data_IF_236540364928
#
_entry.id   IF_236540364928
#
_cell.length_a   1.000
_cell.length_b   1.000
_cell.length_c   1.000
_cell.angle_alpha   90.00
_cell.angle_beta   90.00
_cell.angle_gamma   90.00
#
_symmetry.space_group_name_H-M   'P 1'
#
loop_
_entity.id
_entity.type
_entity.pdbx_description
1 polymer ?
#
# COMPACT_ATOMS: atom_id res chain seq x y z
N UNK A 1 16.69 28.09 17.85
CA UNK A 1 16.07 28.49 19.12
C UNK A 1 15.77 26.92 19.21
N UNK A 2 15.74 26.55 20.50
CA UNK A 2 15.59 25.17 21.05
C UNK A 2 13.77 25.52 21.26
N UNK A 3 13.25 24.67 20.70
CA UNK A 3 11.98 24.53 21.37
C UNK A 3 11.99 24.51 22.78
N UNK A 4 11.05 24.91 23.45
CA UNK A 4 11.14 24.65 25.07
C UNK A 4 9.76 23.91 25.13
N UNK A 5 10.29 22.50 25.11
CA UNK A 5 9.42 21.16 25.27
C UNK A 5 8.67 21.39 27.04
N UNK A 6 7.74 21.19 27.46
CA UNK A 6 7.08 21.19 28.29
C UNK A 6 7.91 20.31 29.08
N UNK A 7 8.37 20.01 30.65
CA UNK A 7 8.47 19.03 31.20
C UNK A 7 7.89 17.50 30.85
N UNK A 8 6.19 17.98 30.83
CA UNK A 8 4.94 17.02 30.76
C UNK A 8 5.36 16.21 29.48
N UNK A 9 5.56 16.93 28.51
CA UNK A 9 5.98 16.65 26.92
C UNK A 9 7.26 15.93 26.51
N UNK A 10 8.10 16.84 27.59
CA UNK A 10 9.56 15.78 27.44
C UNK A 10 8.96 14.39 27.99
N UNK A 11 8.73 13.93 29.29
CA UNK A 11 7.77 12.85 29.86
C UNK A 11 7.12 12.27 29.01
N UNK A 12 6.38 12.63 28.57
CA UNK A 12 5.70 11.94 27.21
C UNK A 12 6.06 11.21 26.11
N UNK A 13 7.41 11.95 26.05
CA UNK A 13 8.01 11.60 24.72
C UNK A 13 9.54 10.48 25.67
N UNK A 14 9.47 10.67 26.65
CA UNK A 14 10.35 9.28 27.13
C UNK A 14 9.98 8.01 27.81
N UNK A 15 8.49 8.26 28.36
CA UNK A 15 7.67 6.85 28.29
C UNK A 15 7.11 6.34 27.00
N UNK A 16 6.70 6.89 26.18
CA UNK A 16 6.59 6.53 24.80
C UNK A 16 7.90 5.96 24.33
N UNK A 17 9.18 6.27 24.38
CA UNK A 17 10.29 5.36 24.07
C UNK A 17 10.32 4.00 24.80
N UNK A 18 9.99 3.75 25.99
CA UNK A 18 9.89 2.68 27.25
C UNK A 18 8.87 1.52 26.21
N UNK A 19 7.57 2.05 25.71
CA UNK A 19 6.48 1.32 25.35
C UNK A 19 7.13 0.66 24.24
N UNK A 20 7.88 1.66 23.23
CA UNK A 20 8.06 1.20 21.78
C UNK A 20 9.04 0.39 21.81
N UNK A 21 10.10 0.49 23.15
CA UNK A 21 11.63 -0.65 23.14
C UNK A 21 11.19 -0.98 24.61
N UNK A 22 10.61 -1.65 24.34
CA UNK A 22 10.32 -2.70 25.59
C UNK A 22 11.43 -3.58 26.42
N UNK A 23 11.91 -4.40 24.74
CA UNK A 23 13.06 -5.59 24.87
C UNK A 23 14.49 -4.90 24.68
N UNK A 24 14.80 -4.34 25.56
CA UNK A 24 16.04 -3.75 25.55
C UNK A 24 17.51 -4.69 25.27
N UNK A 25 16.89 -5.74 25.83
CA UNK A 25 17.75 -7.31 25.76
C UNK A 25 18.33 -7.46 24.47
N UNK A 26 17.39 -7.68 23.28
CA UNK A 26 17.36 -8.14 21.99
C UNK A 26 17.70 -6.78 21.25
N UNK A 27 18.62 -5.62 21.63
CA UNK A 27 18.98 -4.34 20.98
C UNK A 27 20.61 -4.69 20.67
N UNK A 28 21.12 -5.72 21.75
CA UNK A 28 22.89 -5.65 21.73
C UNK A 28 23.26 -6.81 21.46
N UNK A 29 22.30 -7.87 21.90
CA UNK A 29 22.19 -9.73 22.29
C UNK A 29 21.78 -10.85 20.90
N UNK A 30 21.40 -9.61 19.58
CA UNK A 30 20.89 -10.35 18.81
C UNK A 30 22.08 -10.58 17.43
N UNK A 31 22.44 -12.09 17.61
CA UNK A 31 23.26 -12.67 16.57
C UNK A 31 21.71 -12.80 15.12
N UNK A 32 21.94 -11.65 14.08
CA UNK A 32 20.35 -11.72 13.64
C UNK A 32 21.11 -12.72 12.36
N UNK A 33 20.28 -14.13 12.36
CA UNK A 33 20.58 -14.80 11.04
C UNK A 33 20.21 -13.98 9.35
N UNK A 34 20.72 -14.78 8.40
CA UNK A 34 20.36 -14.00 7.47
C UNK A 34 19.09 -14.70 6.86
N UNK A 35 18.46 -13.97 5.99
CA UNK A 35 17.30 -14.73 5.35
C UNK A 35 17.20 -16.07 4.74
N UNK A 36 18.67 -16.06 4.51
CA UNK A 36 19.18 -17.44 3.42
C UNK A 36 19.50 -18.76 4.15
N UNK A 37 18.93 -18.63 5.53
CA UNK A 37 19.86 -19.52 6.62
C UNK A 37 18.14 -20.41 6.85
N UNK A 38 17.10 -19.41 6.91
CA UNK A 38 16.22 -20.23 6.73
C UNK A 38 14.65 -19.84 6.19
N UNK A 39 14.83 -19.62 5.15
CA UNK A 39 14.07 -19.75 3.83
C UNK A 39 13.75 -20.83 3.17
N UNK A 40 14.32 -21.51 3.58
CA UNK A 40 13.19 -23.06 3.63
C UNK A 40 13.09 -23.77 4.51
N UNK A 41 12.81 -23.19 5.56
CA UNK A 41 11.91 -23.66 6.90
C UNK A 41 11.42 -22.24 7.64
N UNK A 42 10.76 -22.19 6.80
CA UNK A 42 9.94 -20.90 7.52
C UNK A 42 8.39 -20.76 7.39
N UNK A 43 7.40 -20.31 8.26
CA UNK A 43 5.89 -19.59 7.26
C UNK A 43 5.75 -18.63 6.73
N UNK A 44 4.86 -18.71 5.73
CA UNK A 44 4.53 -17.49 5.02
C UNK A 44 3.49 -17.09 5.46
N UNK A 45 3.05 -15.99 5.77
CA UNK A 45 2.40 -15.25 5.76
C UNK A 45 2.19 -14.06 4.61
N UNK A 46 1.17 -14.12 3.57
CA UNK A 46 0.35 -13.15 2.86
C UNK A 46 -0.84 -11.70 3.19
N UNK A 47 0.02 -10.50 2.49
CA UNK A 47 -0.76 -9.42 3.12
C UNK A 47 -2.02 -9.63 1.50
N UNK A 48 -2.99 -8.38 1.96
CA UNK A 48 -4.30 -8.01 0.69
C UNK A 48 -3.60 -7.65 -0.46
N UNK A 49 -2.60 -6.94 -0.35
CA UNK A 49 -2.12 -6.07 -1.78
C UNK A 49 -1.24 -7.21 -2.36
N UNK A 50 -0.13 -8.74 -1.99
CA UNK A 50 -0.27 -9.17 -2.71
C UNK A 50 -0.98 -9.98 -3.46
N UNK A 51 -2.07 -10.41 -2.53
CA UNK A 51 -3.24 -11.24 -3.53
C UNK A 51 -3.94 -10.65 -4.30
N UNK A 52 -3.86 -9.70 -4.74
CA UNK A 52 -4.35 -8.66 -5.88
C UNK A 52 -3.51 -8.43 -6.95
N UNK A 53 -1.95 -8.53 -6.68
CA UNK A 53 -1.03 -8.78 -8.02
C UNK A 53 -1.64 -10.01 -9.08
N UNK A 54 -1.90 -11.14 -8.84
CA UNK A 54 -1.94 -12.00 -9.88
C UNK A 54 -3.19 -11.44 -11.37
N UNK A 55 -4.13 -10.50 -10.63
CA UNK A 55 -4.89 -9.61 -11.44
C UNK A 55 -3.99 -9.48 -12.90
N UNK A 56 -2.86 -8.86 -12.67
CA UNK A 56 -2.30 -7.96 -13.17
C UNK A 56 -1.36 -8.62 -14.09
N UNK A 57 -1.08 -10.04 -14.11
CA UNK A 57 0.22 -11.01 -13.95
C UNK A 57 -0.69 -11.43 -15.69
N UNK A 58 0.57 -12.25 -16.22
CA UNK A 58 -0.06 -13.23 -17.44
C UNK A 58 -0.36 -14.41 -16.75
N UNK A 59 -1.30 -15.64 -17.57
CA UNK A 59 -1.00 -16.45 -17.25
C UNK A 59 0.06 -17.62 -16.61
N UNK A 60 1.07 -17.36 -17.49
CA UNK A 60 2.40 -18.30 -17.02
C UNK A 60 3.24 -17.54 -15.71
N UNK A 61 3.14 -16.56 -15.68
CA UNK A 61 3.60 -15.59 -14.16
C UNK A 61 3.04 -16.34 -13.10
N UNK A 62 1.52 -16.51 -13.28
CA UNK A 62 0.70 -17.05 -12.23
C UNK A 62 0.63 -18.82 -12.06
N UNK A 63 1.12 -19.32 -13.16
CA UNK A 63 1.40 -20.94 -13.09
C UNK A 63 2.87 -20.78 -11.81
N UNK A 64 4.03 -19.87 -12.12
CA UNK A 64 5.22 -20.10 -11.16
C UNK A 64 4.77 -19.69 -9.86
N UNK A 65 3.98 -18.48 -9.55
CA UNK A 65 3.33 -18.71 -8.09
C UNK A 65 2.93 -19.57 -7.89
N UNK A 66 1.27 -20.36 -8.37
CA UNK A 66 1.32 -21.39 -8.08
C UNK A 66 1.95 -22.50 -7.30
N UNK A 67 3.45 -22.47 -8.09
CA UNK A 67 4.24 -23.86 -7.63
C UNK A 67 4.80 -23.30 -6.55
N UNK A 68 5.17 -22.64 -6.27
CA UNK A 68 5.76 -21.80 -4.75
C UNK A 68 4.53 -21.92 -3.45
N UNK A 69 3.68 -21.73 -3.96
CA UNK A 69 2.30 -21.54 -3.05
C UNK A 69 2.25 -23.50 -2.95
N UNK A 70 1.92 -23.91 -4.23
CA UNK A 70 1.85 -25.52 -4.04
C UNK A 70 2.78 -25.99 -3.15
N UNK A 71 4.37 -25.56 -3.30
CA UNK A 71 5.19 -25.96 -2.05
C UNK A 71 5.27 -25.98 -0.52
N UNK A 72 4.66 -24.36 -0.47
CA UNK A 72 4.54 -23.82 1.08
C UNK A 72 3.17 -24.89 1.74
N UNK A 73 2.23 -25.03 0.80
CA UNK A 73 0.96 -25.51 1.17
C UNK A 73 1.38 -27.06 1.51
N UNK A 74 2.06 -27.78 1.36
CA UNK A 74 2.48 -29.13 1.60
C UNK A 74 3.42 -29.16 2.24
N UNK A 75 4.13 -28.34 2.84
CA UNK A 75 4.86 -27.95 4.11
C UNK A 75 4.25 -27.48 5.41
N UNK A 76 2.98 -27.26 4.89
CA UNK A 76 1.87 -26.55 6.12
C UNK A 76 2.94 -25.22 6.61
N UNK A 77 3.49 -24.36 5.57
CA UNK A 77 4.25 -23.06 5.90
C UNK A 77 3.23 -21.90 5.71
N UNK A 78 2.44 -21.78 4.40
CA UNK A 78 1.73 -20.93 4.04
C UNK A 78 0.35 -20.87 5.26
N UNK A 79 0.10 -19.41 5.53
CA UNK A 79 -0.53 -19.25 6.39
C UNK A 79 -1.14 -17.70 5.25
N UNK A 80 -2.61 -17.74 5.67
CA UNK A 80 -3.28 -16.56 5.64
C UNK A 80 -4.16 -15.50 7.07
N UNK A 81 -3.95 -14.41 7.03
CA UNK A 81 -5.03 -13.66 8.03
C UNK A 81 -6.25 -13.77 8.13
N UNK A 82 -7.15 -13.76 8.70
CA UNK A 82 -8.76 -14.14 8.17
C UNK A 82 -9.11 -12.51 7.99
N UNK A 83 -8.62 -11.66 8.28
CA UNK A 83 -8.27 -10.67 8.13
C UNK A 83 -8.01 -9.68 6.41
N UNK A 84 -6.87 -10.34 6.40
CA UNK A 84 -6.59 -10.75 4.99
C UNK A 84 -7.78 -10.78 4.01
N UNK A 85 -7.88 -12.20 4.00
CA UNK A 85 -9.11 -12.73 3.65
C UNK A 85 -10.04 -11.86 3.17
N UNK A 86 -10.85 -11.40 4.09
CA UNK A 86 -12.18 -10.33 4.16
C UNK A 86 -11.47 -9.44 3.33
N UNK A 87 -10.43 -8.53 3.56
CA UNK A 87 -10.11 -7.26 2.48
C UNK A 87 -10.11 -7.59 0.66
N UNK A 88 -9.08 -9.25 0.89
CA UNK A 88 -9.04 -9.21 -0.38
C UNK A 88 -10.55 -9.31 -1.11
N UNK A 89 -11.42 -10.60 -0.34
CA UNK A 89 -12.72 -10.35 -0.95
C UNK A 89 -13.68 -8.63 -0.85
N UNK A 90 -13.26 -7.78 -0.06
CA UNK A 90 -13.52 -6.41 -0.69
C UNK A 90 -13.18 -5.71 -1.81
N UNK A 91 -11.96 -6.11 -2.37
CA UNK A 91 -11.40 -5.15 -2.95
C UNK A 91 -10.89 -6.01 -4.09
N UNK A 92 -11.23 -7.36 -4.72
CA UNK A 92 -11.09 -7.80 -6.19
C UNK A 92 -12.23 -7.61 -7.21
N UNK A 93 -13.27 -7.26 -6.23
CA UNK A 93 -14.38 -6.90 -7.12
C UNK A 93 -13.88 -5.37 -7.86
N UNK A 94 -13.26 -4.93 -7.78
CA UNK A 94 -12.96 -3.37 -7.61
C UNK A 94 -11.36 -3.77 -9.36
N UNK A 95 -10.80 -4.52 -8.67
CA UNK A 95 -9.85 -5.01 -9.67
C UNK A 95 -10.30 -5.64 -10.79
N UNK A 96 -11.75 -6.35 -10.88
CA UNK A 96 -12.23 -6.88 -11.80
C UNK A 96 -13.09 -6.29 -12.65
N UNK A 97 -13.34 -4.66 -12.29
CA UNK A 97 -13.77 -3.37 -12.99
C UNK A 97 -12.93 -2.85 -13.31
N UNK A 98 -11.77 -2.97 -12.87
CA UNK A 98 -10.52 -2.09 -13.46
C UNK A 98 -10.13 -2.63 -14.71
N UNK A 99 -10.18 -4.05 -14.58
CA UNK A 99 -9.86 -5.43 -15.79
C UNK A 99 -10.76 -4.83 -16.84
N UNK A 100 -12.13 -5.24 -16.46
CA UNK A 100 -13.28 -5.12 -17.34
C UNK A 100 -13.61 -3.76 -18.16
N UNK A 101 -12.76 -2.36 -17.58
CA UNK A 101 -13.30 -0.89 -18.12
C UNK A 101 -11.75 -0.93 -18.92
N UNK A 102 -10.58 -1.34 -18.35
CA UNK A 102 -9.37 -1.54 -19.44
C UNK A 102 -9.83 -2.51 -21.09
N UNK A 103 -10.49 -3.41 -20.61
CA UNK A 103 -10.90 -3.65 -22.02
C UNK A 103 -11.63 -2.92 -22.84
N UNK A 104 -13.06 -2.50 -21.82
CA UNK A 104 -13.69 -1.82 -22.80
C UNK A 104 -13.15 -0.49 -23.02
N UNK A 105 -12.32 0.25 -22.91
CA UNK A 105 -11.08 1.21 -23.37
C UNK A 105 -10.74 0.77 -24.76
N UNK A 106 -10.63 -0.29 -25.25
CA UNK A 106 -9.74 -0.53 -26.14
C UNK A 106 -11.11 -0.60 -27.42
N UNK A 107 -12.35 -0.36 -27.37
CA UNK A 107 -13.10 0.15 -28.23
C UNK A 107 -13.09 1.30 -29.57
N UNK A 108 -12.80 1.02 -30.56
CA UNK A 108 -12.59 1.74 -31.74
C UNK A 108 -14.12 2.85 -31.95
N UNK A 109 -13.82 3.91 -32.08
CA UNK A 109 -14.78 4.82 -32.92
C UNK A 109 -14.20 5.32 -33.97
N UNK A 110 -15.10 4.85 -35.39
CA UNK A 110 -14.97 5.52 -36.59
C UNK A 110 -15.21 6.91 -36.59
N UNK A 111 -14.56 8.04 -36.57
CA UNK A 111 -14.89 9.41 -36.91
C UNK A 111 -15.70 9.07 -38.05
N UNK A 112 -17.36 10.09 -37.91
CA UNK A 112 -18.03 10.87 -39.28
C UNK A 112 -17.01 11.57 -40.31
N UNK A 113 -17.47 11.39 -41.44
CA UNK A 113 -16.61 12.43 -42.29
C UNK A 113 -17.02 13.93 -42.07
N UNK A 114 -15.94 14.74 -42.76
CA UNK A 114 -16.35 16.04 -42.36
C UNK A 114 -18.02 16.33 -43.18
N UNK A 115 -18.06 17.39 -42.39
CA UNK A 115 -19.43 18.21 -43.04
C UNK A 115 -18.88 19.19 -43.91
N UNK A 116 -18.09 18.72 -45.43
CA UNK A 116 -17.69 19.62 -46.33
C UNK A 116 -19.04 19.59 -47.78
N UNK A 117 -20.12 20.30 -47.49
CA UNK A 117 -20.92 20.20 -48.96
C UNK A 117 -19.91 20.09 -50.46
N UNK A 118 -19.09 21.51 -50.47
CA UNK A 118 -18.38 21.64 -51.33
C UNK A 118 -17.67 20.50 -52.20
N UNK A 119 -16.98 19.62 -51.03
CA UNK A 119 -16.28 18.93 -51.42
C UNK A 119 -16.92 17.02 -51.76
N UNK A 120 -18.33 16.99 -51.29
CA UNK A 120 -18.47 15.74 -52.01
C UNK A 120 -18.48 15.01 -52.98
N UNK A 121 -18.31 15.22 -54.25
CA UNK A 121 -18.40 15.19 -55.39
C UNK A 121 -16.89 15.07 -55.57
N UNK A 122 -15.89 15.22 -55.35
CA UNK A 122 -14.58 15.19 -55.99
C UNK A 122 -13.93 14.03 -55.31
N UNK A 123 -12.90 13.27 -56.34
CA UNK A 123 -12.70 11.72 -56.19
C UNK A 123 -12.04 12.00 -54.93
N UNK A 124 -11.35 12.30 -54.21
CA UNK A 124 -10.98 12.30 -53.19
C UNK A 124 -11.50 12.14 -51.69
N UNK A 125 -12.65 12.73 -52.08
CA UNK A 125 -14.19 12.77 -50.94
C UNK A 125 -14.45 11.34 -51.03
N UNK A 126 -14.83 11.27 -52.08
CA UNK A 126 -15.37 9.37 -52.62
C UNK A 126 -14.60 8.24 -51.90
N UNK A 127 -13.08 8.46 -52.08
CA UNK A 127 -12.05 7.95 -51.77
C UNK A 127 -12.44 7.71 -50.64
N UNK A 128 -11.88 8.69 -49.72
CA UNK A 128 -12.02 8.76 -48.25
C UNK A 128 -13.42 7.99 -47.56
N UNK A 129 -14.79 8.05 -48.23
CA UNK A 129 -15.89 7.94 -47.89
C UNK A 129 -15.80 6.34 -47.91
N UNK A 130 -14.87 5.63 -49.24
CA UNK A 130 -15.03 4.34 -49.79
C UNK A 130 -13.90 3.79 -48.07
N UNK A 131 -12.76 4.17 -47.77
CA UNK A 131 -11.70 3.47 -47.08
C UNK A 131 -12.44 3.65 -45.71
N UNK A 132 -13.13 4.69 -45.03
CA UNK A 132 -13.91 4.80 -44.44
C UNK A 132 -14.97 3.77 -43.41
N UNK A 133 -15.70 3.61 -45.00
CA UNK A 133 -16.54 2.72 -44.88
C UNK A 133 -15.66 0.72 -44.69
N UNK A 134 -14.59 0.85 -45.17
CA UNK A 134 -14.11 -0.17 -44.83
C UNK A 134 -13.53 -0.82 -43.30
N UNK A 135 -12.84 0.60 -42.90
CA UNK A 135 -12.27 0.94 -41.25
C UNK A 135 -13.84 0.75 -40.27
N UNK A 136 -14.83 1.18 -40.94
CA UNK A 136 -15.98 1.12 -39.98
C UNK A 136 -16.53 -0.31 -40.02
N UNK A 137 -16.43 -1.19 -41.04
CA UNK A 137 -16.67 -2.55 -40.76
C UNK A 137 -16.12 -3.39 -39.89
N UNK A 138 -14.71 -3.51 -40.40
CA UNK A 138 -13.53 -3.43 -39.10
C UNK A 138 -13.71 -3.46 -37.82
N UNK A 139 -13.53 -1.90 -37.38
CA UNK A 139 -14.29 -1.27 -36.22
C UNK A 139 -15.28 -2.43 -35.62
N UNK A 140 -16.11 -2.24 -36.55
CA UNK A 140 -17.33 -3.29 -35.87
C UNK A 140 -17.00 -4.52 -35.07
N UNK A 141 -16.09 -5.28 -36.17
CA UNK A 141 -16.19 -6.96 -35.95
C UNK A 141 -15.45 -6.45 -34.69
N UNK A 142 -13.96 -5.52 -34.69
CA UNK A 142 -13.04 -5.83 -33.65
C UNK A 142 -13.82 -5.32 -32.40
N UNK A 143 -14.54 -4.60 -32.31
CA UNK A 143 -15.62 -3.68 -31.15
C UNK A 143 -16.38 -5.14 -30.12
N UNK A 144 -16.84 -6.25 -31.55
CA UNK A 144 -17.74 -7.36 -31.35
C UNK A 144 -16.68 -7.98 -30.54
N UNK A 145 -15.37 -8.41 -31.14
CA UNK A 145 -14.41 -9.05 -29.95
C UNK A 145 -14.27 -9.08 -28.61
N UNK A 146 -14.15 -7.68 -28.31
CA UNK A 146 -13.75 -6.85 -27.14
C UNK A 146 -15.59 -6.91 -26.65
N UNK A 147 -16.41 -6.53 -26.78
CA UNK A 147 -17.57 -6.96 -26.24
C UNK A 147 -17.65 -8.49 -25.28
N UNK A 148 -16.91 -9.22 -26.18
CA UNK A 148 -16.98 -10.51 -26.18
C UNK A 148 -16.06 -10.82 -24.92
N UNK A 149 -15.25 -10.32 -24.57
CA UNK A 149 -13.93 -10.66 -24.25
C UNK A 149 -14.31 -10.12 -23.20
N UNK A 150 -14.92 -8.96 -22.99
CA UNK A 150 -15.60 -8.17 -21.63
C UNK A 150 -16.80 -8.84 -21.01
N UNK A 151 -17.39 -9.84 -22.08
CA UNK A 151 -18.53 -10.72 -21.16
C UNK A 151 -17.95 -11.72 -20.30
N UNK A 152 -16.65 -12.56 -21.12
CA UNK A 152 -16.46 -13.53 -20.41
C UNK A 152 -16.01 -12.95 -18.70
N UNK A 153 -15.62 -11.51 -18.92
CA UNK A 153 -14.71 -10.89 -17.16
C UNK A 153 -16.14 -10.88 -16.51
N UNK A 154 -17.22 -10.46 -16.95
CA UNK A 154 -18.90 -10.39 -16.33
C UNK A 154 -18.85 -11.63 -15.70
N UNK A 155 -18.83 -12.89 -16.14
CA UNK A 155 -19.55 -14.01 -16.02
C UNK A 155 -18.31 -15.34 -14.78
N UNK A 156 -17.42 -14.28 -14.66
CA UNK A 156 -16.37 -14.81 -13.91
C UNK A 156 -17.60 -14.52 -12.13
N UNK A 157 -17.89 -14.00 -11.90
CA UNK A 157 -18.68 -13.71 -10.64
C UNK A 157 -17.45 -14.49 -9.36
N UNK A 158 -17.81 -15.07 -8.44
CA UNK A 158 -17.44 -15.60 -7.04
C UNK A 158 -16.19 -16.30 -7.78
N UNK A 159 -15.97 -16.54 -9.06
CA UNK A 159 -14.65 -17.65 -9.04
C UNK A 159 -14.14 -17.39 -10.41
N UNK A 160 -13.50 -16.11 -10.26
CA UNK A 160 -12.06 -15.90 -11.28
C UNK A 160 -11.11 -16.70 -10.99
N UNK A 161 -10.35 -16.81 -12.07
CA UNK A 161 -9.07 -17.50 -12.16
C UNK A 161 -8.03 -17.43 -11.45
N UNK A 162 -8.00 -16.08 -10.43
CA UNK A 162 -7.49 -15.93 -9.30
C UNK A 162 -7.82 -16.53 -8.44
N UNK A 163 -8.84 -16.54 -7.86
CA UNK A 163 -9.98 -17.11 -7.02
C UNK A 163 -9.82 -18.44 -6.92
N UNK A 164 -9.62 -19.09 -7.99
CA UNK A 164 -9.41 -20.60 -8.62
C UNK A 164 -8.41 -21.35 -7.91
N UNK A 165 -7.25 -20.14 -8.42
CA UNK A 165 -5.61 -20.52 -7.55
C UNK A 165 -5.48 -20.01 -6.17
N UNK A 166 -6.30 -19.43 -5.78
CA UNK A 166 -5.87 -19.90 -4.14
C UNK A 166 -6.85 -20.61 -3.68
N UNK A 167 -7.88 -20.78 -4.26
CA UNK A 167 -9.08 -21.93 -3.52
C UNK A 167 -7.83 -23.49 -3.58
N UNK A 168 -7.05 -23.72 -4.37
CA UNK A 168 -6.16 -24.70 -4.12
C UNK A 168 -5.39 -24.79 -2.84
N UNK A 169 -5.06 -23.83 -2.44
CA UNK A 169 -3.92 -23.86 -1.08
C UNK A 169 -4.51 -22.85 -0.04
N UNK A 170 -5.53 -22.66 0.11
CA UNK A 170 -6.24 -21.99 1.53
C UNK A 170 -7.85 -22.46 1.77
N UNK A 171 -7.75 -23.07 3.20
CA UNK A 171 -9.11 -23.53 3.52
C UNK A 171 -8.86 -23.39 5.37
N UNK A 172 -9.91 -23.59 5.85
CA UNK A 172 -9.72 -22.87 7.08
C UNK A 172 -8.93 -23.89 8.07
N UNK A 173 -7.82 -24.58 8.28
CA UNK A 173 -7.00 -24.65 8.69
C UNK A 173 -5.59 -23.52 8.66
N UNK A 174 -5.53 -23.28 7.33
CA UNK A 174 -4.41 -22.07 7.29
C UNK A 174 -4.91 -20.42 7.12
N UNK A 175 -6.11 -20.49 7.22
CA UNK A 175 -7.04 -19.29 7.43
C UNK A 175 -7.22 -18.92 8.69
N UNK A 176 -6.54 -18.16 9.67
CA UNK A 176 -6.57 -18.39 10.62
C UNK A 176 -6.64 -16.50 11.36
N UNK A 177 -6.83 -16.50 12.98
CA UNK A 177 -6.97 -15.16 13.24
C UNK A 177 -6.37 -15.25 14.41
N UNK A 178 -6.62 -14.00 14.91
CA UNK A 178 -6.16 -13.80 16.68
C UNK A 178 -6.88 -14.35 17.29
N UNK A 179 -6.71 -14.37 19.11
CA UNK A 179 -7.48 -14.66 20.12
C UNK A 179 -7.81 -13.75 20.82
N UNK A 180 -7.32 -12.46 20.42
CA UNK A 180 -7.73 -10.90 21.31
C UNK A 180 -9.36 -10.55 20.79
N UNK A 181 -10.07 -10.72 22.25
CA UNK A 181 -11.45 -9.65 21.97
C UNK A 181 -11.10 -8.54 21.50
N UNK A 182 -12.72 -8.01 20.76
CA UNK A 182 -12.64 -6.31 20.18
C UNK A 182 -12.10 -5.13 21.62
N UNK A 183 -12.43 -5.52 22.73
CA UNK A 183 -11.88 -4.76 24.05
C UNK A 183 -10.50 -4.37 23.99
N UNK A 184 -9.76 -5.35 23.59
CA UNK A 184 -8.32 -5.69 23.47
C UNK A 184 -7.88 -5.19 22.42
N UNK A 185 -8.44 -5.09 21.10
CA UNK A 185 -7.85 -4.79 19.84
C UNK A 185 -8.46 -3.03 20.35
N UNK A 186 -9.43 -2.73 20.69
CA UNK A 186 -9.43 -1.01 21.02
C UNK A 186 -8.22 -0.66 21.89
N UNK A 187 -8.22 -1.53 22.90
CA UNK A 187 -7.16 -0.66 23.64
C UNK A 187 -5.97 -0.86 23.15
N UNK A 188 -5.55 -2.03 22.66
CA UNK A 188 -3.99 -1.87 22.09
C UNK A 188 -4.20 -0.56 20.43
N UNK A 189 -4.95 -0.57 19.78
CA UNK A 189 -4.79 0.32 19.03
C UNK A 189 -4.89 1.88 19.53
N UNK A 190 -5.75 2.22 20.76
CA UNK A 190 -5.36 3.50 21.54
C UNK A 190 -3.91 3.44 22.21
N UNK A 191 -3.51 2.91 22.62
CA UNK A 191 -2.01 2.26 23.06
C UNK A 191 -1.11 2.60 22.09
N UNK A 192 -1.18 2.32 21.18
CA UNK A 192 -0.69 1.88 19.43
C UNK A 192 -0.59 3.67 18.80
N UNK A 193 -1.65 4.03 18.83
CA UNK A 193 -2.06 5.22 18.30
C UNK A 193 -0.97 6.50 19.43
N UNK A 194 -1.45 6.62 20.61
CA UNK A 194 -0.86 7.59 21.37
C UNK A 194 0.65 6.94 21.64
N UNK A 195 1.38 5.77 21.55
CA UNK A 195 2.76 6.23 22.07
C UNK A 195 3.48 5.72 20.28
N UNK A 196 2.41 6.36 19.22
CA UNK A 196 2.81 6.09 18.01
C UNK A 196 3.87 4.64 17.62
N UNK A 197 3.56 3.44 18.22
CA UNK A 197 4.22 1.98 18.02
C UNK A 197 3.25 1.71 16.86
N UNK A 198 4.65 0.96 16.29
CA UNK A 198 4.00 0.13 14.78
C UNK A 198 3.39 -1.26 15.06
N UNK A 199 2.44 -2.00 14.10
CA UNK A 199 1.43 -1.10 12.80
C UNK A 199 0.55 -0.18 13.74
N UNK A 200 0.36 0.16 12.25
CA UNK A 200 -1.32 0.95 12.62
C UNK A 200 -1.23 2.39 12.94
N UNK A 201 -0.72 2.61 13.77
CA UNK A 201 -0.47 3.99 14.30
C UNK A 201 -0.70 5.49 13.26
N UNK A 202 -0.73 5.02 12.34
CA UNK A 202 -0.64 5.93 11.06
C UNK A 202 -2.05 5.93 10.45
N UNK A 203 -2.56 5.04 10.51
CA UNK A 203 -3.99 4.71 10.28
C UNK A 203 -5.16 5.53 11.42
N UNK A 204 -4.65 5.70 12.13
CA UNK A 204 -5.26 6.98 13.17
C UNK A 204 -6.04 8.34 11.89
N UNK A 205 -7.69 8.09 12.25
CA UNK A 205 -8.33 9.04 11.15
C UNK A 205 -8.52 8.36 10.21
N UNK A 206 -8.77 7.34 10.12
CA UNK A 206 -9.28 6.68 8.65
C UNK A 206 -11.13 6.36 9.59
N UNK A 207 -11.66 6.67 8.46
CA UNK A 207 -13.15 6.70 9.32
C UNK A 207 -13.51 4.95 8.87
N UNK A 208 -12.93 4.13 8.22
CA UNK A 208 -12.94 2.63 8.25
C UNK A 208 -11.86 2.21 7.99
N UNK A 209 -11.65 0.81 9.05
CA UNK A 209 -10.57 -0.29 8.97
C UNK A 209 -8.94 0.49 9.82
N UNK A 210 -9.62 1.33 10.42
CA UNK A 210 -8.41 1.72 11.69
C UNK A 210 -8.09 0.41 11.83
N UNK A 211 -8.32 -0.30 12.69
CA UNK A 211 -7.90 -1.48 13.11
C UNK A 211 -7.28 -2.27 12.70
N UNK A 212 -7.23 -2.60 11.21
CA UNK A 212 -7.02 -3.41 9.63
C UNK A 212 -5.26 -3.92 10.12
N UNK A 213 -4.67 -3.24 10.49
CA UNK A 213 -3.05 -3.47 9.91
C UNK A 213 -2.84 -4.14 11.56
N UNK A 214 -2.88 -3.28 12.71
CA UNK A 214 -2.89 -4.30 14.22
C UNK A 214 -3.76 -5.68 13.97
N UNK A 215 -4.83 -5.77 13.38
CA UNK A 215 -5.23 -7.36 13.38
C UNK A 215 -4.68 -8.51 12.84
N UNK A 216 -3.87 -7.44 11.78
CA UNK A 216 -3.18 -8.63 10.99
C UNK A 216 -1.80 -8.87 11.78
N UNK A 217 -1.46 -7.75 12.60
CA UNK A 217 -0.20 -7.74 13.30
C UNK A 217 -0.34 -9.31 14.35
N UNK A 218 -1.69 -8.78 15.15
CA UNK A 218 -1.96 -9.84 15.78
C UNK A 218 -2.25 -11.39 15.68
N UNK A 219 -2.58 -11.33 14.77
CA UNK A 219 -2.72 -13.09 13.81
C UNK A 219 -1.14 -13.33 13.88
N UNK A 220 -0.52 -12.55 12.84
CA UNK A 220 1.22 -12.85 13.08
C UNK A 220 1.76 -13.35 13.94
N UNK A 221 1.59 -12.86 15.62
CA UNK A 221 2.20 -13.14 16.66
C UNK A 221 1.65 -14.08 17.17
N UNK A 222 -0.14 -14.67 17.22
CA UNK A 222 -0.26 -15.67 17.45
C UNK A 222 -0.08 -16.60 16.62
N UNK A 223 0.39 -16.78 14.97
CA UNK A 223 1.02 -17.80 14.13
C UNK A 223 2.41 -17.82 14.99
N UNK A 224 3.27 -16.74 15.15
CA UNK A 224 4.19 -17.19 16.22
C UNK A 224 4.18 -17.70 17.48
N UNK A 225 3.43 -17.42 18.36
CA UNK A 225 3.30 -18.34 19.56
C UNK A 225 2.81 -19.34 19.30
N UNK A 226 1.83 -19.91 18.37
CA UNK A 226 1.67 -21.18 18.12
C UNK A 226 2.40 -22.13 17.32
N UNK A 227 3.15 -21.71 16.25
CA UNK A 227 4.18 -22.99 15.82
C UNK A 227 5.65 -22.04 16.12
N UNK A 228 5.95 -21.61 16.70
CA UNK A 228 7.66 -21.05 17.27
C UNK A 228 8.38 -21.69 15.95
N UNK A 229 8.27 -20.33 15.03
CA UNK A 229 8.60 -20.83 13.65
C UNK A 229 9.44 -19.06 13.28
N UNK A 230 10.59 -19.52 12.67
CA UNK A 230 10.88 -17.93 11.84
C UNK A 230 9.69 -17.61 10.82
N UNK A 231 9.45 -16.36 10.38
CA UNK A 231 8.61 -16.06 9.30
C UNK A 231 8.89 -14.92 9.01
N UNK A 232 8.80 -15.20 7.42
CA UNK A 232 8.45 -14.15 6.76
C UNK A 232 6.96 -13.28 6.04
N UNK A 233 6.66 -12.69 6.65
CA UNK A 233 4.98 -11.23 6.09
C UNK A 233 5.91 -10.79 5.06
N UNK A 234 5.07 -11.51 4.00
CA UNK A 234 4.54 -10.57 2.58
C UNK A 234 4.25 -9.56 2.39
N UNK A 235 4.32 -8.41 1.93
CA UNK A 235 3.48 -7.33 1.48
C UNK A 235 4.24 -6.26 0.43
N UNK A 236 3.29 -5.61 -0.14
CA UNK A 236 4.11 -4.33 -0.86
C UNK A 236 3.52 -3.13 -0.03
N UNK A 237 3.17 -3.00 1.20
CA UNK A 237 3.24 -1.58 1.92
C UNK A 237 4.39 -1.56 3.08
N UNK A 238 4.82 -0.74 2.08
CA UNK A 238 6.56 -0.10 2.33
C UNK A 238 6.02 1.17 3.67
N UNK A 239 4.57 1.26 3.72
CA UNK A 239 4.81 2.27 4.81
C UNK A 239 5.67 2.32 6.32
N UNK A 240 5.81 3.90 6.54
CA UNK A 240 6.53 4.73 7.81
C UNK A 240 6.28 3.44 9.21
N UNK A 241 5.10 3.04 9.41
CA UNK A 241 4.93 2.08 10.69
C UNK A 241 4.97 0.57 10.66
N UNK A 242 5.87 0.23 9.57
CA UNK A 242 6.05 -1.03 9.09
C UNK A 242 8.00 -1.15 8.89
N UNK A 243 8.09 -0.37 8.19
CA UNK A 243 9.43 -0.19 7.84
C UNK A 243 10.19 1.52 8.13
N UNK A 244 10.91 1.00 8.63
CA UNK A 244 12.29 2.09 8.43
C UNK A 244 12.70 2.44 6.94
N UNK A 245 12.63 4.26 6.40
CA UNK A 245 12.80 4.09 5.66
C UNK A 245 14.10 5.84 5.25
N UNK A 246 14.64 5.71 4.14
CA UNK A 246 15.64 6.22 3.57
C UNK A 246 14.99 6.45 2.32
N UNK A 247 15.31 7.72 1.53
CA UNK A 247 14.82 8.24 0.31
C UNK A 247 13.81 7.89 -0.33
N UNK A 248 13.01 7.47 0.89
CA UNK A 248 12.00 7.28 -0.05
C UNK A 248 11.78 4.88 -0.32
N UNK A 249 12.66 4.62 -0.19
CA UNK A 249 13.18 3.27 -0.17
C UNK A 249 12.91 2.69 0.94
N UNK A 250 12.67 1.76 1.36
CA UNK A 250 12.15 0.93 2.58
C UNK A 250 13.83 0.21 2.70
N UNK A 251 14.21 -0.04 4.05
CA UNK A 251 15.69 -0.53 4.46
C UNK A 251 15.22 -1.63 5.57
N UNK A 252 14.69 -1.32 6.73
CA UNK A 252 14.45 -2.47 7.57
C UNK A 252 12.98 -2.48 8.29
N UNK A 253 12.67 -3.62 8.83
CA UNK A 253 11.43 -3.35 9.42
C UNK A 253 11.64 -3.01 10.38
N UNK A 254 10.35 -2.42 11.38
CA UNK A 254 10.42 -1.75 12.93
C UNK A 254 11.29 -2.69 13.71
N UNK A 255 12.04 -1.74 14.64
CA UNK A 255 12.65 -2.82 15.55
C UNK A 255 11.29 -3.72 16.49
N UNK A 256 10.59 -3.00 16.98
CA UNK A 256 9.56 -3.06 18.19
C UNK A 256 8.65 -4.24 17.08
N UNK A 257 8.30 -3.97 15.93
CA UNK A 257 7.79 -5.26 15.50
C UNK A 257 9.21 -6.72 15.65
N UNK A 258 9.82 -6.37 14.91
CA UNK A 258 10.99 -7.33 15.01
C UNK A 258 11.34 -8.35 16.37
N UNK A 259 10.97 -7.15 17.92
CA UNK A 259 10.85 -7.73 19.38
C UNK A 259 9.68 -8.03 20.06
N UNK A 260 8.73 -7.87 19.31
CA UNK A 260 7.68 -8.67 19.19
C UNK A 260 7.13 -9.69 19.28
N UNK A 261 7.61 -9.47 17.82
CA UNK A 261 7.38 -11.11 17.39
C UNK A 261 8.57 -12.30 18.06
N UNK A 262 9.59 -11.76 18.51
CA UNK A 262 10.58 -12.72 18.76
C UNK A 262 10.06 -12.81 20.09
N UNK A 263 9.52 -12.21 20.68
CA UNK A 263 8.73 -11.82 22.16
C UNK A 263 7.61 -13.46 21.92
N UNK A 264 7.01 -13.49 21.04
CA UNK A 264 5.71 -13.98 20.89
C UNK A 264 6.47 -15.81 20.25
N UNK A 265 7.11 -15.70 19.68
CA UNK A 265 7.85 -16.84 18.65
C UNK A 265 9.13 -17.80 19.77
N UNK A 266 9.08 -17.34 20.94
CA UNK A 266 10.32 -17.78 21.90
C UNK A 266 11.75 -17.73 20.82
N UNK A 267 11.96 -16.36 20.32
CA UNK A 267 13.38 -16.23 20.11
C UNK A 267 13.19 -16.12 18.37
N UNK A 268 12.41 -16.46 17.37
CA UNK A 268 12.47 -16.46 16.08
C UNK A 268 12.14 -15.04 15.11
N UNK A 269 12.82 -15.94 14.30
CA UNK A 269 13.26 -13.87 13.58
C UNK A 269 11.89 -14.00 12.05
N UNK A 270 11.92 -12.35 11.71
CA UNK A 270 11.00 -11.96 11.35
C UNK A 270 11.54 -11.42 9.96
N UNK A 271 10.94 -11.49 9.17
CA UNK A 271 11.21 -10.47 7.80
C UNK A 271 10.09 -10.49 7.02
N UNK A 272 9.88 -8.79 6.77
CA UNK A 272 9.16 -8.20 5.79
C UNK A 272 9.63 -8.61 4.34
N UNK A 273 8.95 -9.04 3.88
CA UNK A 273 9.48 -8.95 1.77
C UNK A 273 8.44 -7.98 1.19
N UNK A 274 8.89 -7.74 -0.10
CA UNK A 274 7.69 -7.59 -0.90
C UNK A 274 7.41 -8.82 -1.49
N UNK A 275 7.28 -8.57 -2.65
CA UNK A 275 6.18 -10.28 -3.29
C UNK A 275 7.62 -10.50 -4.35
N UNK A 276 8.14 -9.53 -5.18
CA UNK A 276 9.26 -9.91 -6.18
C UNK A 276 10.74 -10.57 -5.39
N UNK A 277 10.91 -9.81 -4.19
CA UNK A 277 11.87 -10.17 -2.77
C UNK A 277 11.17 -11.68 -2.66
N UNK A 278 10.51 -11.64 -2.09
CA UNK A 278 9.79 -13.05 -1.54
C UNK A 278 9.74 -14.31 -2.94
N UNK A 279 9.58 -14.09 -4.06
CA UNK A 279 9.71 -14.55 -5.15
C UNK A 279 11.59 -15.18 -5.52
N UNK A 280 12.59 -14.02 -5.35
CA UNK A 280 13.17 -14.42 -5.78
C UNK A 280 14.38 -15.22 -4.84
N UNK A 281 13.31 -14.95 -3.24
CA UNK A 281 14.07 -16.09 -2.11
C UNK A 281 13.76 -17.54 -2.39
N UNK A 282 12.31 -17.75 -3.32
CA UNK A 282 11.91 -18.69 -3.44
C UNK A 282 12.59 -19.32 -4.50
N UNK A 283 13.69 -18.46 -5.76
CA UNK A 283 14.51 -19.08 -6.99
C UNK A 283 13.40 -19.40 -8.37
N UNK A 284 12.46 -18.39 -8.23
CA UNK A 284 11.26 -18.26 -9.19
C UNK A 284 12.50 -17.42 -10.21
N UNK A 285 12.20 -17.98 -11.44
CA UNK A 285 13.25 -17.39 -13.04
C UNK A 285 12.84 -15.80 -12.99
N UNK A 286 14.19 -15.59 -12.77
CA UNK A 286 14.28 -13.99 -13.01
C UNK A 286 13.15 -12.82 -13.69
N UNK A 287 12.68 -13.86 -14.82
CA UNK A 287 12.14 -13.10 -16.18
C UNK A 287 10.96 -12.95 -15.33
N UNK A 288 10.30 -13.76 -14.65
CA UNK A 288 8.65 -13.72 -14.02
C UNK A 288 8.81 -12.50 -12.58
N UNK A 289 10.02 -12.90 -11.95
CA UNK A 289 10.63 -11.79 -10.99
C UNK A 289 10.58 -9.98 -11.73
N UNK A 290 10.74 -9.87 -13.25
CA UNK A 290 10.97 -8.69 -13.58
C UNK A 290 9.93 -8.34 -13.94
N UNK A 291 8.80 -8.84 -14.62
CA UNK A 291 7.40 -8.62 -14.47
C UNK A 291 6.66 -8.05 -13.36
N UNK A 292 6.85 -8.84 -12.45
CA UNK A 292 6.37 -8.72 -10.90
C UNK A 292 6.59 -7.38 -10.47
N UNK A 293 7.87 -7.08 -10.54
CA UNK A 293 8.37 -5.87 -9.78
C UNK A 293 8.54 -4.05 -11.19
N UNK A 294 7.48 -4.80 -12.28
CA UNK A 294 7.21 -3.56 -13.04
C UNK A 294 5.60 -3.81 -12.69
N UNK A 295 4.73 -4.71 -12.24
CA UNK A 295 3.37 -4.66 -11.81
C UNK A 295 3.53 -3.85 -10.18
N UNK A 296 4.35 -4.34 -9.83
CA UNK A 296 4.91 -3.51 -8.36
C UNK A 296 5.04 -2.01 -8.10
N UNK A 297 5.92 -1.79 -9.25
CA UNK A 297 5.73 -0.29 -9.59
C UNK A 297 4.62 0.37 -9.60
N UNK A 298 3.78 -0.27 -10.80
CA UNK A 298 2.74 0.04 -11.21
C UNK A 298 1.45 1.01 -10.07
N UNK A 299 1.24 -0.21 -8.98
CA UNK A 299 0.95 -0.18 -7.99
C UNK A 299 1.43 1.00 -6.93
N UNK A 300 2.75 1.15 -6.94
CA UNK A 300 2.86 2.08 -6.54
C UNK A 300 2.73 3.56 -6.91
N UNK A 301 2.71 3.91 -8.18
CA UNK A 301 2.41 4.75 -8.59
C UNK A 301 1.27 4.83 -8.84
N UNK A 302 0.24 4.16 -9.10
CA UNK A 302 -1.18 4.63 -8.79
C UNK A 302 -1.65 4.87 -7.40
N UNK A 303 -1.26 4.35 -6.06
CA UNK A 303 -1.34 4.21 -5.03
C UNK A 303 -0.57 5.87 -4.46
N UNK A 304 0.25 6.10 -5.22
CA UNK A 304 1.20 7.84 -4.61
C UNK A 304 -0.13 8.65 -5.33
N UNK A 305 0.04 8.10 -6.79
CA UNK A 305 -1.27 9.39 -7.54
C UNK A 305 -2.94 9.54 -6.37
N UNK A 306 -3.36 7.94 -5.88
CA UNK A 306 -4.48 8.63 -5.31
C UNK A 306 -4.15 9.12 -3.81
N UNK A 307 -3.21 8.80 -2.77
CA UNK A 307 -2.77 9.44 -2.29
C UNK A 307 -2.38 10.47 -1.98
N UNK A 308 -1.95 11.37 -3.15
CA UNK A 308 -2.01 12.93 -3.51
C UNK A 308 -3.64 13.90 -4.15
N UNK A 309 -4.34 12.71 -4.74
CA UNK A 309 -5.61 13.46 -4.55
C UNK A 309 -6.64 13.16 -3.40
N UNK A 310 -6.13 11.87 -2.42
CA UNK A 310 -6.56 11.85 -1.01
C UNK A 310 -6.23 13.52 -0.34
N UNK A 311 -4.56 13.90 -0.65
CA UNK A 311 -4.88 15.33 0.26
C UNK A 311 -5.27 16.02 0.58
N UNK A 312 -5.91 16.63 1.67
CA UNK A 312 -6.63 18.02 1.93
C UNK A 312 -6.29 18.93 1.33
N UNK A 313 -7.52 19.61 0.53
CA UNK A 313 -7.09 20.76 -0.28
C UNK A 313 -6.79 21.76 0.59
N UNK A 314 -5.33 22.69 -0.39
CA UNK A 314 -5.15 23.41 0.86
C UNK A 314 -6.07 24.36 1.38
N UNK A 315 -7.22 25.06 0.63
CA UNK A 315 -7.99 25.29 1.08
C UNK A 315 -8.81 24.81 3.02
N UNK A 316 -8.92 23.49 2.65
CA UNK A 316 -9.30 23.06 3.78
C UNK A 316 -8.69 23.24 5.31
N UNK A 317 -7.15 23.04 5.04
CA UNK A 317 -6.40 22.92 5.64
C UNK A 317 -5.91 24.44 6.09
N UNK A 318 -5.58 25.65 5.38
CA UNK A 318 -6.42 26.98 5.72
C UNK A 318 -7.35 27.44 6.93
N UNK A 319 -8.38 26.91 6.30
CA UNK A 319 -9.80 26.97 7.15
C UNK A 319 -9.78 26.38 8.47
N UNK A 320 -9.07 25.58 8.55
CA UNK A 320 -8.81 25.36 9.74
C UNK A 320 -7.82 25.40 10.63
N UNK A 321 -6.59 25.82 10.02
CA UNK A 321 -5.39 26.46 10.51
C UNK A 321 -6.27 28.18 11.31
N UNK A 322 -7.20 28.59 10.50
CA UNK A 322 -8.08 29.91 10.95
C UNK A 322 -8.55 29.63 12.07
N UNK A 323 -9.51 28.81 11.43
CA UNK A 323 -10.15 28.32 12.64
C UNK A 323 -9.68 28.30 14.47
N UNK A 324 -8.61 27.21 14.24
CA UNK A 324 -7.46 27.13 15.69
C UNK A 324 -7.12 28.45 16.08
N UNK A 325 -7.32 29.50 15.24
CA UNK A 325 -6.49 30.78 16.00
C UNK A 325 -4.85 31.20 15.33
N UNK A 326 -4.84 30.42 14.16
CA UNK A 326 -3.19 30.29 13.89
C UNK A 326 -3.11 31.23 12.19
N UNK A 327 -2.08 31.86 12.59
CA UNK A 327 -2.16 33.45 11.89
C UNK A 327 -1.29 32.14 10.49
N UNK A 328 -1.91 32.27 9.69
CA UNK A 328 -1.65 32.46 7.97
C UNK A 328 -1.40 33.38 7.01
N UNK A 329 -1.43 34.48 7.40
CA UNK A 329 -0.91 35.52 6.71
C UNK A 329 0.98 36.26 7.08
N UNK A 330 1.49 35.78 8.47
CA UNK A 330 2.50 35.55 8.44
C UNK A 330 3.50 34.49 8.33
N UNK A 331 4.72 34.63 8.28
CA UNK A 331 5.59 33.23 8.45
C UNK A 331 5.89 33.04 9.57
N UNK A 332 5.97 32.09 10.07
CA UNK A 332 6.50 31.53 11.65
C UNK A 332 7.48 31.57 11.95
N UNK A 333 8.43 31.65 11.03
CA UNK A 333 9.94 31.68 11.38
C UNK A 333 10.19 32.73 11.26
N UNK A 334 10.27 33.91 10.46
CA UNK A 334 10.55 35.54 9.81
C UNK A 334 9.74 36.18 10.11
N UNK A 335 8.33 36.10 10.31
CA UNK A 335 7.28 37.20 10.75
C UNK A 335 7.39 37.61 9.06
N UNK A 336 7.58 37.38 8.06
CA UNK A 336 7.05 38.06 6.63
C UNK A 336 5.74 37.79 6.50
N UNK A 337 5.39 38.84 6.11
CA UNK A 337 4.04 38.98 5.94
C UNK A 337 3.35 38.83 4.68
N UNK A 338 2.73 38.20 4.00
CA UNK A 338 2.13 37.89 2.72
C UNK A 338 1.32 38.47 2.22
N UNK A 339 1.21 39.11 1.50
CA UNK A 339 -0.22 40.65 0.65
C UNK A 339 -0.83 39.81 -0.08
N UNK A 340 -1.85 40.28 -0.73
CA UNK A 340 -2.96 39.66 -1.49
C UNK A 340 -3.22 38.11 -2.25
N UNK A 341 -1.49 38.09 -2.46
CA UNK A 341 -1.57 36.75 -3.28
C UNK A 341 -1.23 35.06 -2.27
N UNK A 342 -1.21 35.52 -1.12
CA UNK A 342 -0.91 34.57 -0.22
C UNK A 342 0.61 33.71 -0.37
N UNK A 343 1.72 34.08 -0.64
CA UNK A 343 2.61 33.18 -0.87
C UNK A 343 3.15 32.37 -0.09
N UNK A 344 2.86 32.33 1.14
CA UNK A 344 2.97 30.94 2.58
C UNK A 344 3.06 30.01 1.69
N UNK A 345 3.40 29.06 1.98
CA UNK A 345 3.41 27.82 2.21
C UNK A 345 3.33 27.02 3.50
N UNK A 346 2.66 25.89 3.38
CA UNK A 346 2.35 25.17 4.59
C UNK A 346 3.11 23.90 4.63
N UNK A 347 4.50 23.76 5.53
CA UNK A 347 4.97 22.68 5.88
C UNK A 347 4.86 21.95 7.04
N UNK A 348 4.74 20.46 7.08
CA UNK A 348 4.69 19.81 8.13
C UNK A 348 6.08 19.81 9.29
N UNK A 349 5.87 19.95 10.19
CA UNK A 349 7.14 19.74 11.49
C UNK A 349 7.42 18.64 11.32
N UNK A 350 7.32 17.78 11.53
CA UNK A 350 7.33 16.46 11.59
C UNK A 350 7.03 16.11 9.77
N UNK A 351 7.80 15.67 8.61
CA UNK A 351 7.41 14.97 7.82
C UNK A 351 6.26 13.97 7.40
N UNK A 352 5.16 14.52 6.38
CA UNK A 352 4.53 13.06 6.28
C UNK A 352 4.85 11.73 5.74
N UNK A 353 6.09 11.83 5.54
CA UNK A 353 6.97 10.69 5.02
C UNK A 353 7.79 9.90 6.17
N UNK A 354 7.76 10.57 7.20
CA UNK A 354 8.39 10.69 8.37
C UNK A 354 7.36 10.12 10.06
N UNK A 355 6.31 10.06 9.37
CA UNK A 355 5.21 9.81 10.85
C UNK A 355 4.62 10.88 11.05
N UNK A 356 4.45 12.27 10.15
CA UNK A 356 3.90 13.43 10.46
C UNK A 356 2.74 13.34 9.96
N UNK A 357 1.48 13.75 10.84
CA UNK A 357 0.05 14.07 10.28
C UNK A 357 -0.36 14.57 10.07
N UNK A 358 -1.72 14.91 9.25
CA UNK A 358 -2.12 16.51 8.65
C UNK A 358 -2.54 17.50 9.72
N UNK A 359 -2.58 17.14 11.20
CA UNK A 359 -2.99 18.10 12.02
C UNK A 359 -2.48 19.44 12.18
N UNK A 360 -3.55 20.35 12.79
CA UNK A 360 -3.06 22.04 12.75
C UNK A 360 -1.52 21.93 13.66
N UNK A 361 -1.56 21.18 15.03
CA UNK A 361 -0.51 21.25 15.68
C UNK A 361 1.55 20.78 15.13
N UNK A 362 0.86 20.04 13.73
CA UNK A 362 2.30 19.56 13.06
C UNK A 362 1.99 20.21 12.14
N UNK A 363 1.38 21.75 11.47
CA UNK A 363 1.68 22.19 10.34
C UNK A 363 2.53 23.21 10.99
N UNK A 364 3.14 24.13 9.78
CA UNK A 364 3.90 25.85 9.98
C UNK A 364 3.32 26.15 8.75
N UNK A 365 3.21 27.55 8.89
CA UNK A 365 3.19 28.20 7.91
C UNK A 365 4.61 29.23 7.42
N UNK A 366 5.11 28.99 6.58
CA UNK A 366 6.37 29.54 6.38
C UNK A 366 6.28 30.50 4.41
N UNK A 367 7.17 31.07 4.48
CA UNK A 367 7.51 32.12 3.37
C UNK A 367 8.68 30.92 2.42
N UNK A 368 8.35 30.85 0.84
CA UNK A 368 9.58 29.56 0.14
C UNK A 368 10.43 29.82 0.93
N UNK A 369 11.44 30.63 1.21
CA UNK A 369 12.85 31.03 1.86
C UNK A 369 12.97 29.73 2.97
N UNK A 370 12.47 30.18 4.01
CA UNK A 370 12.14 29.24 5.15
C UNK A 370 11.94 27.91 5.04
N UNK A 371 11.19 27.76 4.60
CA UNK A 371 10.21 26.15 3.69
C UNK A 371 11.43 25.33 3.45
N UNK A 372 12.21 26.25 2.08
CA UNK A 372 13.38 25.39 1.94
C UNK A 372 14.83 25.43 2.68
N UNK A 373 15.16 25.91 3.23
CA UNK A 373 15.87 26.27 4.76
C UNK A 373 15.70 25.08 5.68
N UNK A 374 14.32 25.08 5.93
CA UNK A 374 14.06 23.54 6.65
C UNK A 374 14.46 22.27 6.59
N UNK A 375 14.07 22.26 4.67
CA UNK A 375 14.02 20.71 4.08
C UNK A 375 16.06 21.00 4.38
N UNK A 376 17.03 22.15 3.74
CA UNK A 376 17.87 21.95 3.60
C UNK A 376 18.87 20.98 4.93
N UNK A 377 18.35 21.60 5.97
CA UNK A 377 19.05 20.82 7.26
C UNK A 377 18.42 19.82 7.96
N UNK A 378 17.90 18.62 7.34
CA UNK A 378 18.10 17.67 7.16
C UNK A 378 18.84 16.95 6.47
#
# INVERSE_FOLDING_TARGET
>A
MAKQTSVDEDLDSSLSYQEKFESTDHIFSSSIRKLSDYVSDCIVVLDTNVLLIPYTLRNEDVAEIEKVYQTLSQKKQLFLPKHVAREFAANKDKKLAELYKTVCDRNVTVLKLPDAAILKDTPEFKELERERRKLEKASETYNGAVKKLAKNIKEWSWNDPVVQMYSKFFNSENIVHHEKNDNYVKSELERRNKHKIAPGYKDSGKDSNAAGDLIVWLTILNIGENHKKNLIFVSEDRKPDWWNQSNGAAFSPKFELITEYKRASSGKELSLLIFSEFLEAFNVSEQVVEDIKKSEEEFRIKRIERNKLNRRPRSLILRELERSGKDIYHCQVCGFESGENNILEIHHIEPLSQGGDDNVSNIAILCPNCHRSMHSRI
#
